data_IF_419238785029
#
_entry.id   IF_419238785029
#
_cell.length_a   1.000
_cell.length_b   1.000
_cell.length_c   1.000
_cell.angle_alpha   90.00
_cell.angle_beta   90.00
_cell.angle_gamma   90.00
#
_symmetry.space_group_name_H-M   'P 1'
#
loop_
_entity.id
_entity.type
_entity.pdbx_description
1 polymer ?
#
# COMPACT_ATOMS: atom_id res chain seq x y z
N UNK A 1 1.11 -11.53 29.79
CA UNK A 1 2.68 -11.06 28.80
C UNK A 1 1.95 -11.57 27.36
N UNK A 2 1.32 -10.18 26.71
CA UNK A 2 0.47 -10.22 25.62
C UNK A 2 2.21 -9.88 24.05
N UNK A 3 2.67 -10.89 23.64
CA UNK A 3 3.30 -11.22 22.36
C UNK A 3 3.18 -9.77 21.60
N UNK A 4 4.18 -8.89 21.43
CA UNK A 4 4.31 -8.10 20.69
C UNK A 4 4.49 -8.50 19.04
N UNK A 5 3.50 -8.77 18.09
CA UNK A 5 2.43 -9.25 17.12
C UNK A 5 4.18 -8.85 15.96
N UNK A 6 4.66 -9.26 16.04
CA UNK A 6 5.64 -8.97 14.37
C UNK A 6 5.02 -9.02 12.98
N UNK A 7 4.68 -8.11 12.73
CA UNK A 7 2.83 -8.13 11.41
C UNK A 7 3.55 -7.39 10.59
N UNK A 8 5.13 -6.73 10.19
CA UNK A 8 5.36 -5.82 9.03
C UNK A 8 6.22 -6.58 8.15
N UNK A 9 5.90 -7.54 7.10
CA UNK A 9 6.56 -8.21 6.15
C UNK A 9 7.77 -7.15 5.22
N UNK A 10 7.23 -6.32 5.09
CA UNK A 10 7.71 -5.14 3.80
C UNK A 10 9.34 -4.94 4.29
N UNK A 11 9.43 -4.20 5.38
CA UNK A 11 10.92 -3.90 5.78
C UNK A 11 11.64 -5.01 6.23
N UNK A 12 11.20 -6.09 6.60
CA UNK A 12 11.69 -7.12 7.12
C UNK A 12 12.48 -8.16 5.66
N UNK A 13 11.44 -8.01 4.70
CA UNK A 13 11.72 -8.16 3.30
C UNK A 13 12.97 -7.60 2.62
N UNK A 14 12.64 -6.28 2.96
CA UNK A 14 13.76 -5.56 2.16
C UNK A 14 15.14 -5.66 2.91
N UNK A 15 15.66 -5.73 4.63
CA UNK A 15 16.82 -6.30 4.93
C UNK A 15 17.06 -7.42 4.67
N UNK A 16 16.15 -8.50 4.40
CA UNK A 16 16.77 -10.01 3.87
C UNK A 16 17.25 -10.06 2.75
N UNK A 17 16.42 -9.14 1.81
CA UNK A 17 17.02 -8.64 0.25
C UNK A 17 17.80 -8.21 0.25
N UNK A 18 18.76 -7.69 1.13
CA UNK A 18 19.76 -6.85 0.87
C UNK A 18 19.53 -6.06 0.14
N UNK A 19 17.94 -4.83 0.21
CA UNK A 19 17.58 -3.64 -0.37
C UNK A 19 17.26 -3.79 -1.44
N UNK A 20 17.35 -4.89 -2.16
CA UNK A 20 16.75 -5.51 -3.02
C UNK A 20 14.75 -5.56 -3.49
N UNK A 21 14.27 -5.54 -2.19
CA UNK A 21 12.60 -5.58 -2.39
C UNK A 21 11.74 -4.16 -2.38
N UNK A 22 11.05 -4.29 -3.68
CA UNK A 22 10.26 -3.36 -4.30
C UNK A 22 8.80 -3.41 -3.68
N UNK A 23 8.23 -2.63 -3.28
CA UNK A 23 7.21 -2.54 -2.61
C UNK A 23 5.55 -2.38 -3.50
N UNK A 24 4.87 -3.32 -4.30
CA UNK A 24 4.10 -3.06 -5.39
C UNK A 24 2.64 -3.02 -4.76
N UNK A 25 1.69 -1.51 -4.67
CA UNK A 25 0.71 -1.49 -4.70
C UNK A 25 -0.42 -1.51 -5.68
N UNK A 26 -1.54 -1.91 -5.43
CA UNK A 26 -2.83 -1.91 -6.56
C UNK A 26 -3.82 -2.06 -6.03
N UNK A 27 -5.00 -1.41 -6.84
CA UNK A 27 -6.35 -1.57 -6.44
C UNK A 27 -6.61 -2.57 -7.08
N UNK A 28 -7.65 -3.92 -6.56
CA UNK A 28 -8.86 -5.01 -7.16
C UNK A 28 -9.41 -4.34 -8.23
N UNK A 29 -9.31 -5.10 -9.22
CA UNK A 29 -9.74 -4.56 -10.44
C UNK A 29 -11.65 -5.04 -10.56
N UNK A 30 -12.30 -3.89 -11.08
CA UNK A 30 -13.73 -4.51 -11.11
C UNK A 30 -14.40 -5.52 -11.21
N UNK A 31 -13.66 -6.48 -12.54
CA UNK A 31 -14.09 -7.56 -12.85
C UNK A 31 -13.77 -9.01 -11.27
N UNK A 32 -12.45 -8.74 -10.49
CA UNK A 32 -12.98 -9.56 -9.15
C UNK A 32 -13.60 -8.83 -8.28
N UNK A 33 -13.43 -7.40 -8.26
CA UNK A 33 -14.52 -6.88 -7.07
C UNK A 33 -16.26 -7.55 -7.24
N UNK A 34 -16.37 -7.04 -8.58
CA UNK A 34 -18.34 -7.46 -8.90
C UNK A 34 -17.98 -9.06 -9.25
N UNK A 35 -17.21 -9.54 -10.13
CA UNK A 35 -17.51 -10.88 -10.61
C UNK A 35 -16.75 -11.92 -9.43
N UNK A 36 -15.87 -11.45 -9.19
CA UNK A 36 -15.86 -12.58 -7.62
C UNK A 36 -16.25 -12.73 -6.40
N UNK A 37 -16.46 -11.21 -5.90
CA UNK A 37 -16.73 -10.75 -4.67
C UNK A 37 -18.37 -10.39 -4.55
N UNK A 38 -18.88 -10.42 -5.43
CA UNK A 38 -20.70 -9.76 -5.74
C UNK A 38 -20.44 -8.68 -4.88
N UNK A 39 -19.80 -7.56 -4.82
CA UNK A 39 -19.60 -6.44 -4.67
C UNK A 39 -19.87 -5.10 -5.42
N UNK A 40 -20.43 -3.91 -5.44
CA UNK A 40 -20.41 -3.12 -6.43
C UNK A 40 -18.92 -2.08 -6.19
N UNK A 41 -18.62 -1.99 -7.64
CA UNK A 41 -17.20 -1.74 -7.85
C UNK A 41 -17.62 0.07 -7.30
N UNK A 42 -16.68 0.75 -5.88
CA UNK A 42 -16.77 1.81 -6.09
C UNK A 42 -15.05 2.20 -6.61
N UNK A 43 -14.85 3.48 -7.39
CA UNK A 43 -13.48 3.69 -7.53
C UNK A 43 -12.77 3.75 -6.86
N UNK A 44 -11.70 3.02 -6.45
CA UNK A 44 -10.39 3.31 -5.59
C UNK A 44 -9.68 4.17 -5.57
N UNK A 45 -9.78 5.09 -6.20
CA UNK A 45 -9.06 6.06 -5.76
C UNK A 45 -8.02 7.22 -5.15
N UNK A 46 -9.56 7.70 -4.20
CA UNK A 46 -9.27 8.20 -3.69
C UNK A 46 -8.45 7.28 -1.69
N UNK A 47 -9.21 6.10 -1.61
CA UNK A 47 -8.68 5.03 -0.95
C UNK A 47 -7.46 4.65 -1.07
N UNK A 48 -6.90 4.74 -2.41
CA UNK A 48 -5.56 4.04 -2.90
C UNK A 48 -4.42 5.30 -2.93
N UNK A 49 -4.81 6.51 -3.07
CA UNK A 49 -4.06 7.63 -2.54
C UNK A 49 -3.96 7.75 -1.18
N UNK A 50 -5.06 7.33 -0.33
CA UNK A 50 -4.81 7.35 1.13
C UNK A 50 -3.76 6.06 1.67
N UNK A 51 -3.85 5.28 1.23
CA UNK A 51 -2.78 3.75 1.61
C UNK A 51 -1.61 4.15 0.72
N UNK A 52 -1.20 4.79 0.20
CA UNK A 52 -0.18 4.99 -0.64
C UNK A 52 0.25 6.16 0.85
N UNK A 53 -0.32 7.27 0.76
CA UNK A 53 0.52 8.19 1.91
C UNK A 53 0.41 7.51 2.96
N UNK A 54 -0.38 6.79 3.60
CA UNK A 54 -0.38 6.20 4.96
C UNK A 54 0.83 5.44 4.82
N UNK A 55 1.35 4.46 4.10
CA UNK A 55 2.44 3.06 3.62
C UNK A 55 3.89 3.76 3.58
N UNK A 56 4.13 5.51 2.87
CA UNK A 56 4.94 6.09 2.82
C UNK A 56 4.84 6.38 4.36
N UNK A 57 4.44 7.28 4.57
CA UNK A 57 4.25 7.66 6.77
C UNK A 57 4.87 6.69 7.50
N UNK A 58 4.43 5.27 7.25
CA UNK A 58 4.95 3.99 7.95
C UNK A 58 6.26 3.64 7.72
N UNK A 59 6.59 3.96 6.79
CA UNK A 59 8.04 3.61 6.19
C UNK A 59 8.61 4.53 6.96
N UNK A 60 8.77 5.89 7.16
CA UNK A 60 9.17 6.66 7.34
C UNK A 60 9.44 6.49 9.33
N UNK A 61 8.64 6.09 9.74
CA UNK A 61 8.81 5.15 11.04
C UNK A 61 7.61 6.36 11.69
N UNK A 62 6.73 6.66 10.54
CA UNK A 62 5.55 7.76 11.41
C UNK A 62 4.29 6.79 12.35
N UNK A 63 3.89 7.39 12.59
CA UNK A 63 2.51 6.89 13.44
C UNK A 63 1.21 7.14 12.85
N UNK A 64 0.49 6.39 11.59
CA UNK A 64 -0.65 6.81 11.39
C UNK A 64 -2.04 7.08 12.32
N UNK A 65 -2.03 7.95 11.93
CA UNK A 65 -4.05 8.26 12.75
C UNK A 65 -4.71 7.19 12.43
N UNK A 66 -5.52 6.73 13.35
CA UNK A 66 -6.35 6.32 12.88
C UNK A 66 -7.56 6.97 12.31
N UNK A 67 -8.05 7.09 10.82
CA UNK A 67 -9.13 7.55 9.79
C UNK A 67 -10.99 6.89 10.73
N UNK A 68 -10.44 6.01 11.34
CA UNK A 68 -11.84 5.33 11.93
C UNK A 68 -11.25 5.02 12.78
N UNK A 69 -11.85 5.77 14.01
CA UNK A 69 -11.80 5.18 15.87
C UNK A 69 -12.91 3.63 15.34
N UNK A 70 -11.54 2.83 15.83
CA UNK A 70 -11.75 1.38 16.34
C UNK A 70 -11.38 1.27 17.68
N UNK A 71 -11.33 0.23 18.59
CA UNK A 71 -10.77 -0.02 19.69
C UNK A 71 -8.94 -0.26 19.35
N UNK A 72 -8.42 -0.45 17.77
CA UNK A 72 -7.14 -0.91 17.46
C UNK A 72 -6.70 0.45 18.18
N UNK A 73 -5.41 0.44 18.61
CA UNK A 73 -4.10 0.88 18.42
C UNK A 73 -3.69 1.53 17.16
N UNK A 74 -3.65 2.97 16.97
CA UNK A 74 -2.64 3.33 15.89
C UNK A 74 -1.25 2.37 15.51
N UNK A 75 -1.17 2.32 14.37
CA UNK A 75 -0.12 1.84 13.59
C UNK A 75 0.41 2.13 13.60
N UNK A 76 2.10 1.61 14.38
CA UNK A 76 4.08 1.83 13.86
C UNK A 76 4.39 0.55 13.81
N UNK A 77 5.27 0.72 12.43
CA UNK A 77 5.90 -0.25 12.35
C UNK A 77 6.89 -1.04 13.74
N UNK A 78 7.04 -2.05 13.52
CA UNK A 78 7.88 -2.34 14.86
C UNK A 78 9.16 -2.87 14.26
N UNK A 79 9.93 -2.44 13.41
CA UNK A 79 10.83 -2.19 12.63
C UNK A 79 11.49 -0.78 11.87
N UNK A 80 12.78 -0.21 11.99
CA UNK A 80 13.81 0.57 11.69
C UNK A 80 13.36 1.22 10.41
N UNK A 81 12.92 2.62 10.26
CA UNK A 81 12.69 3.23 9.29
C UNK A 81 13.19 2.40 8.04
N UNK A 82 12.57 2.60 7.20
CA UNK A 82 13.26 2.44 6.37
C UNK A 82 12.43 3.08 4.53
N UNK A 83 12.92 4.36 4.75
CA UNK A 83 12.49 5.83 3.62
C UNK A 83 13.26 5.57 2.02
N UNK A 84 14.53 4.40 1.60
CA UNK A 84 14.49 3.93 0.60
C UNK A 84 13.95 3.02 -0.23
N UNK A 85 12.64 2.39 0.96
CA UNK A 85 11.59 1.31 0.17
C UNK A 85 10.98 1.95 -1.32
N UNK A 86 11.05 1.24 -2.02
CA UNK A 86 10.71 2.20 -3.35
C UNK A 86 8.93 1.32 -3.41
N UNK A 87 7.96 2.32 -3.08
CA UNK A 87 6.46 2.28 -3.66
C UNK A 87 6.62 2.14 -4.89
N UNK A 88 5.96 1.03 -5.62
CA UNK A 88 5.76 1.38 -7.45
C UNK A 88 3.82 0.70 -7.22
N UNK A 89 3.36 1.74 -8.34
CA UNK A 89 1.69 1.81 -7.91
C UNK A 89 1.37 1.18 -9.37
N UNK A 90 0.67 -0.38 -9.07
CA UNK A 90 -0.21 -1.21 -10.15
C UNK A 90 -0.88 0.06 -11.17
N UNK A 91 -0.84 0.50 -12.36
CA UNK A 91 -1.94 1.64 -12.55
C UNK A 91 -1.63 1.72 -14.30
N UNK A 92 -2.94 1.24 -15.24
CA UNK A 92 -3.08 1.25 -15.96
C UNK A 92 -4.26 2.45 -16.74
N UNK A 93 -4.98 3.02 -15.84
CA UNK A 93 -5.89 4.63 -16.38
C UNK A 93 -5.32 5.72 -15.84
N UNK A 94 -5.43 6.95 -16.91
CA UNK A 94 -4.70 8.27 -17.18
C UNK A 94 -4.97 9.23 -15.22
N UNK A 95 -5.70 8.50 -14.57
CA UNK A 95 -6.19 8.94 -13.27
C UNK A 95 -4.93 8.50 -12.61
N UNK A 96 -4.82 7.28 -12.52
CA UNK A 96 -3.82 6.21 -11.70
C UNK A 96 -2.59 6.53 -11.62
N UNK A 97 -2.52 6.71 -13.24
CA UNK A 97 -0.80 6.76 -13.81
C UNK A 97 -0.89 8.39 -12.49
N UNK A 98 -1.28 9.19 -13.27
CA UNK A 98 -0.75 10.65 -12.72
C UNK A 98 -0.94 10.35 -10.98
N UNK A 99 -1.46 9.91 -10.11
CA UNK A 99 -1.21 9.65 -8.67
C UNK A 99 -0.08 8.79 -8.52
N UNK A 100 0.40 7.69 -9.82
CA UNK A 100 1.70 7.14 -9.50
C UNK A 100 2.75 7.85 -9.59
N UNK A 101 2.79 9.03 -10.22
CA UNK A 101 3.61 10.42 -10.51
C UNK A 101 4.01 11.11 -9.32
N UNK A 102 2.27 11.17 -8.35
CA UNK A 102 2.75 12.33 -7.64
C UNK A 102 2.88 11.57 -6.41
N UNK A 103 3.30 10.44 -5.71
CA UNK A 103 3.05 9.91 -4.75
C UNK A 103 4.17 8.38 -4.66
N UNK A 104 4.36 8.35 -6.00
CA UNK A 104 5.16 7.14 -5.97
C UNK A 104 6.33 6.93 -6.52
N UNK A 105 7.62 6.39 -6.83
CA UNK A 105 8.73 6.06 -6.82
C UNK A 105 8.43 5.66 -8.64
N UNK A 106 7.66 4.80 -8.90
CA UNK A 106 7.19 4.57 -10.59
C UNK A 106 5.60 3.66 -10.76
N UNK A 107 5.67 3.24 -11.24
CA UNK A 107 4.14 2.54 -12.04
C UNK A 107 4.46 1.40 -12.65
N UNK A 108 3.71 0.47 -12.47
CA UNK A 108 3.58 -1.09 -13.52
C UNK A 108 2.58 -0.97 -13.94
N UNK A 109 2.71 -1.32 -15.34
CA UNK A 109 1.62 -1.48 -16.41
C UNK A 109 0.38 -2.82 -16.14
N UNK A 110 -0.59 -2.30 -15.13
CA UNK A 110 -1.42 -3.52 -15.56
C UNK A 110 -1.93 -4.32 -16.43
N UNK A 111 -1.79 -5.42 -16.89
CA UNK A 111 -2.76 -5.96 -18.06
C UNK A 111 -3.95 -6.60 -17.45
N UNK A 112 -4.81 -5.55 -17.61
CA UNK A 112 -6.28 -6.38 -16.89
C UNK A 112 -7.16 -6.58 -18.44
N UNK A 113 -7.24 -8.18 -19.00
CA UNK A 113 -8.05 -8.15 -19.93
C UNK A 113 -9.55 -7.66 -20.07
N UNK A 114 -10.14 -7.41 -20.95
CA UNK A 114 -11.07 -6.31 -21.45
C UNK A 114 -12.14 -7.19 -21.44
#
# INVERSE_FOLDING_TARGET
>A
MGTKQRNDCHGFLYTRHDGRFILGLGSSTSQLVEGLHDISYVSPYEKLRQVVTQVRALLLGDRIPQSISTDARPLRLNLAAHPDIPIYLAASTNRSIRLAGELCDGWIPGHSPG
#
